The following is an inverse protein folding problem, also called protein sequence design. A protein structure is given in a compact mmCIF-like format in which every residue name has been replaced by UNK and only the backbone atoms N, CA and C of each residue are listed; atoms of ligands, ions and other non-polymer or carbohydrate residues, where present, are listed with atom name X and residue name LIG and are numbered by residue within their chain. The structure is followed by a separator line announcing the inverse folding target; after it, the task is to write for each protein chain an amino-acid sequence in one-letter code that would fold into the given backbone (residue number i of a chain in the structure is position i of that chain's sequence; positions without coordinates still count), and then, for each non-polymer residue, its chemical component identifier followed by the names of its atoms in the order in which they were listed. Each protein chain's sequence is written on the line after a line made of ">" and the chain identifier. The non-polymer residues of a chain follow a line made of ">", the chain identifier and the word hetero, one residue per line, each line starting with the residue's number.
data_IF_235728469703
#
_entry.id   IF_235728469703
#
_cell.length_a   1.000
_cell.length_b   1.000
_cell.length_c   1.000
_cell.angle_alpha   90.00
_cell.angle_beta   90.00
_cell.angle_gamma   90.00
#
_symmetry.space_group_name_H-M   'P 1'
#
loop_
_entity.id
_entity.type
_entity.pdbx_description
1 polymer ?
#
# COMPACT_ATOMS: atom_id res chain seq x y z
N UNK A 1 -7.21 15.06 4.63
CA UNK A 1 -6.85 14.66 6.65
C UNK A 1 -6.48 13.09 5.96
N UNK A 2 -5.58 12.76 7.28
CA UNK A 2 -5.37 11.62 7.56
C UNK A 2 -6.62 10.65 7.58
N UNK A 3 -6.67 9.12 7.25
CA UNK A 3 -7.72 8.40 7.76
C UNK A 3 -8.29 8.68 9.36
N UNK A 4 -9.61 7.97 9.49
CA UNK A 4 -9.80 8.08 10.76
C UNK A 4 -8.96 6.72 11.09
N UNK A 5 -8.57 6.70 12.07
CA UNK A 5 -7.61 5.14 13.16
C UNK A 5 -8.03 5.36 14.04
N UNK A 6 -8.38 3.53 14.76
CA UNK A 6 -8.11 2.99 15.89
C UNK A 6 -6.77 3.10 16.67
N UNK A 7 -6.63 3.39 17.57
CA UNK A 7 -5.09 3.32 18.31
C UNK A 7 -5.44 2.16 19.51
N UNK A 8 -4.52 1.36 19.41
CA UNK A 8 -4.80 0.31 20.48
C UNK A 8 -3.15 -0.27 21.16
N UNK A 9 -3.25 -0.68 21.87
CA UNK A 9 -1.46 -1.28 22.17
C UNK A 9 -1.28 -2.27 21.75
N UNK A 10 -0.25 -2.68 21.17
CA UNK A 10 0.70 -4.08 21.21
C UNK A 10 1.15 -4.64 22.33
N UNK A 11 1.00 -6.15 22.34
CA UNK A 11 1.59 -6.76 23.40
C UNK A 11 3.06 -6.73 24.00
N UNK A 12 3.67 -5.28 22.84
CA UNK A 12 4.88 -5.10 23.58
C UNK A 12 5.10 -3.83 24.01
N UNK A 13 4.35 -2.91 23.86
CA UNK A 13 3.68 -1.64 24.41
C UNK A 13 3.96 -0.69 23.25
N UNK A 14 3.80 -1.04 22.03
CA UNK A 14 3.54 -0.53 20.86
C UNK A 14 2.27 0.31 20.64
N UNK A 15 2.40 1.47 20.06
CA UNK A 15 1.10 2.05 19.18
C UNK A 15 0.80 1.16 18.33
N UNK A 16 -0.37 0.62 17.94
CA UNK A 16 -1.16 0.16 17.00
C UNK A 16 -2.01 0.97 16.19
N UNK A 17 -2.03 1.34 15.31
CA UNK A 17 -3.03 1.78 14.25
C UNK A 17 -3.96 0.91 12.94
N UNK A 18 -4.91 0.84 13.35
CA UNK A 18 -5.78 0.29 12.59
C UNK A 18 -6.56 0.65 11.96
N UNK A 19 -6.79 1.46 10.76
CA UNK A 19 -7.75 1.67 10.18
C UNK A 19 -9.24 1.55 10.34
N UNK A 20 -10.26 2.56 10.85
CA UNK A 20 -11.38 2.45 11.29
C UNK A 20 -12.24 1.46 10.72
N UNK A 21 -13.19 0.14 10.73
CA UNK A 21 -13.87 -1.05 10.12
C UNK A 21 -14.70 -0.47 9.06
N UNK A 22 -15.53 0.85 9.19
CA UNK A 22 -16.32 1.74 8.04
C UNK A 22 -15.54 1.93 6.86
N UNK A 23 -14.39 2.39 6.85
CA UNK A 23 -13.73 2.25 5.89
C UNK A 23 -13.57 1.35 4.65
N UNK A 24 -14.06 0.19 4.85
CA UNK A 24 -14.16 -0.86 4.23
C UNK A 24 -15.51 -0.79 3.43
N UNK A 25 -16.72 0.04 4.00
CA UNK A 25 -17.82 0.23 3.22
C UNK A 25 -17.74 0.88 2.24
N UNK A 26 -16.49 1.74 2.09
CA UNK A 26 -16.07 2.60 0.69
C UNK A 26 -15.62 1.39 -0.46
N UNK A 27 -15.29 0.48 -0.30
CA UNK A 27 -15.13 -0.85 -1.44
C UNK A 27 -15.88 -0.79 -2.51
N UNK A 28 -15.78 -0.18 -3.76
CA UNK A 28 -16.75 -0.18 -4.56
C UNK A 28 -16.54 -1.82 -5.31
N UNK A 29 -15.57 -1.54 -6.17
CA UNK A 29 -14.90 -2.14 -7.26
C UNK A 29 -13.41 -2.92 -6.67
N UNK A 30 -13.16 -4.00 -6.65
CA UNK A 30 -12.19 -4.79 -6.71
C UNK A 30 -11.32 -5.32 -7.91
N UNK A 31 -10.22 -4.36 -8.31
CA UNK A 31 -8.74 -5.16 -9.20
C UNK A 31 -8.44 -6.10 -8.90
N UNK A 32 -7.85 -6.37 -7.64
CA UNK A 32 -6.85 -7.92 -7.41
C UNK A 32 -7.57 -8.57 -6.56
N UNK A 33 -7.71 -9.96 -6.53
CA UNK A 33 -8.37 -10.28 -5.72
C UNK A 33 -7.35 -11.64 -4.93
N UNK A 34 -6.12 -11.64 -4.75
CA UNK A 34 -5.15 -12.75 -4.22
C UNK A 34 -5.16 -12.81 -2.71
N UNK A 35 -5.87 -13.62 -2.05
CA UNK A 35 -5.75 -13.78 -0.76
C UNK A 35 -4.62 -15.03 -0.13
N UNK A 36 -3.86 -14.54 0.83
CA UNK A 36 -2.93 -15.52 1.42
C UNK A 36 -3.39 -16.88 1.10
N UNK A 37 -3.77 -17.52 0.29
CA UNK A 37 -4.16 -19.14 0.10
C UNK A 37 -4.09 -18.61 -1.30
N UNK A 38 -4.05 -18.13 -2.43
CA UNK A 38 -4.08 -18.52 -3.65
C UNK A 38 -2.68 -18.63 -4.27
N UNK A 39 -3.22 -19.47 -5.01
CA UNK A 39 -1.68 -19.81 -5.87
C UNK A 39 -1.00 -19.04 -6.74
N UNK A 40 0.43 -18.69 -6.10
CA UNK A 40 1.26 -17.51 -6.70
C UNK A 40 1.05 -17.48 -8.19
N UNK A 41 0.51 -18.47 -9.47
CA UNK A 41 0.53 -18.41 -10.50
C UNK A 41 -0.28 -18.20 -11.93
N UNK A 42 -1.74 -17.18 -10.55
CA UNK A 42 -2.54 -16.29 -11.46
C UNK A 42 -2.57 -14.22 -10.83
N UNK A 43 -1.15 -14.42 -10.65
CA UNK A 43 -1.45 -12.58 -10.88
C UNK A 43 -1.30 -12.42 -12.73
N UNK A 44 -2.36 -12.86 -13.11
CA UNK A 44 -2.63 -12.35 -14.46
C UNK A 44 -2.56 -10.81 -15.10
N UNK A 45 -1.54 -11.06 -15.79
CA UNK A 45 -1.18 -10.06 -16.56
C UNK A 45 -2.07 -8.72 -16.73
N UNK A 46 -3.70 -9.12 -16.34
CA UNK A 46 -4.65 -8.13 -16.29
C UNK A 46 -4.27 -7.37 -15.30
N UNK A 47 -3.55 -7.53 -13.66
CA UNK A 47 -3.09 -6.83 -12.60
C UNK A 47 -2.43 -5.67 -12.93
N UNK A 48 -1.78 -5.43 -14.10
CA UNK A 48 -0.54 -4.51 -14.25
C UNK A 48 -0.87 -3.29 -15.16
N UNK A 49 -2.21 -3.09 -15.66
CA UNK A 49 -3.02 -1.96 -16.00
C UNK A 49 -4.59 -1.51 -14.89
N UNK A 50 -3.89 -1.03 -13.91
CA UNK A 50 -5.46 -1.25 -12.87
C UNK A 50 -5.51 0.46 -12.60
N UNK A 51 -6.55 0.80 -13.53
CA UNK A 51 -7.31 2.57 -13.49
C UNK A 51 -8.04 2.13 -12.30
N UNK A 52 -6.94 3.12 -11.53
CA UNK A 52 -7.58 3.79 -9.76
C UNK A 52 -8.37 5.29 -10.38
N UNK A 53 -9.94 5.35 -10.79
CA UNK A 53 -10.33 6.37 -11.12
C UNK A 53 -9.97 7.59 -9.98
N UNK A 54 -9.79 8.99 -10.43
CA UNK A 54 -9.89 10.04 -9.53
C UNK A 54 -8.85 9.68 -7.91
N UNK A 55 -8.07 8.98 -8.39
CA UNK A 55 -6.94 8.53 -7.23
C UNK A 55 -7.70 8.01 -6.03
N UNK A 56 -8.82 7.41 -6.51
CA UNK A 56 -9.36 6.94 -4.79
C UNK A 56 -9.32 5.46 -4.76
N UNK A 57 -8.60 4.97 -4.26
CA UNK A 57 -8.12 3.37 -3.96
C UNK A 57 -7.71 3.26 -2.86
N UNK A 58 -7.69 1.48 -2.93
CA UNK A 58 -6.89 1.28 -1.72
C UNK A 58 -6.53 -0.10 -2.08
N UNK A 59 -5.04 -0.74 -1.53
CA UNK A 59 -4.33 -1.58 -2.03
C UNK A 59 -3.38 -2.01 -0.42
N UNK A 60 -4.34 -3.73 -0.82
CA UNK A 60 -3.30 -4.07 0.53
C UNK A 60 -2.48 -5.08 -0.01
N UNK A 61 -1.34 -5.26 0.46
CA UNK A 61 -0.13 -6.37 0.33
C UNK A 61 0.32 -6.67 1.30
N UNK A 62 1.22 -8.23 1.15
CA UNK A 62 1.76 -8.62 2.28
C UNK A 62 2.77 -9.14 1.49
N UNK A 63 4.11 -9.48 2.25
CA UNK A 63 5.25 -10.09 1.47
C UNK A 63 6.27 -11.02 3.00
N UNK A 64 6.48 -12.42 2.32
CA UNK A 64 7.22 -12.83 3.40
C UNK A 64 9.16 -12.60 3.14
N UNK A 65 9.36 -11.75 1.95
CA UNK A 65 10.51 -11.06 1.72
C UNK A 65 11.08 -10.04 2.84
N UNK A 66 12.05 -9.62 2.84
CA UNK A 66 12.93 -8.85 3.59
C UNK A 66 13.03 -7.55 2.61
N UNK A 67 13.41 -7.81 1.60
CA UNK A 67 13.33 -6.70 0.60
C UNK A 67 12.17 -6.79 -0.56
N UNK A 68 11.70 -5.85 -0.48
CA UNK A 68 10.47 -5.78 -1.40
C UNK A 68 10.30 -4.37 -1.68
N UNK A 69 10.38 -4.07 -2.70
CA UNK A 69 9.50 -3.13 -3.52
C UNK A 69 8.60 -3.03 -4.46
N UNK A 70 8.07 -1.54 -3.90
CA UNK A 70 6.98 -1.42 -5.10
C UNK A 70 6.48 -0.09 -5.05
N UNK A 71 6.38 0.31 -6.64
CA UNK A 71 6.00 1.58 -7.33
C UNK A 71 4.69 1.06 -7.84
N UNK A 72 3.91 2.69 -7.53
CA UNK A 72 2.77 3.07 -8.60
C UNK A 72 3.56 4.13 -9.44
N UNK A 73 3.54 3.11 -11.01
CA UNK A 73 4.25 4.36 -12.39
C UNK A 73 2.57 4.58 -12.58
N UNK A 74 3.07 6.12 -13.62
CA UNK A 74 2.45 6.55 -14.86
C UNK A 74 3.48 6.69 -16.01
N UNK A 75 2.86 7.27 -16.66
CA UNK A 75 3.53 7.67 -18.38
C UNK A 75 4.51 8.39 -17.94
N UNK A 76 4.68 9.08 -16.92
CA UNK A 76 5.48 10.29 -16.83
C UNK A 76 7.11 9.45 -15.70
N UNK A 77 6.84 7.78 -15.59
CA UNK A 77 7.60 7.11 -14.13
C UNK A 77 7.25 7.09 -13.05
N UNK A 78 7.60 7.06 -11.97
CA UNK A 78 7.08 6.22 -10.24
C UNK A 78 6.47 8.02 -10.30
N UNK A 79 5.34 7.55 -9.65
CA UNK A 79 4.17 8.41 -8.86
C UNK A 79 4.47 8.32 -7.10
N UNK A 80 4.14 6.96 -7.18
CA UNK A 80 4.60 7.04 -5.51
C UNK A 80 5.54 5.47 -5.68
N UNK A 81 6.51 5.44 -4.34
CA UNK A 81 6.85 3.97 -4.35
C UNK A 81 7.21 4.09 -2.57
N UNK A 82 7.48 2.49 -2.28
CA UNK A 82 7.62 2.18 -0.96
C UNK A 82 8.58 0.79 -1.28
N UNK A 83 10.00 1.16 -0.57
CA UNK A 83 10.91 0.22 -0.68
C UNK A 83 11.59 -0.54 1.24
N UNK A 84 11.12 -1.70 1.38
CA UNK A 84 11.60 -2.35 2.30
C UNK A 84 13.02 -3.19 2.32
N UNK A 85 14.03 -2.94 2.78
CA UNK A 85 15.31 -3.17 3.35
C UNK A 85 15.88 -3.51 4.61
N UNK A 86 16.20 -4.57 4.70
CA UNK A 86 17.16 -5.13 5.87
C UNK A 86 17.80 -4.60 6.36
N UNK A 87 18.02 -4.34 7.92
CA UNK A 87 18.48 -3.35 8.44
C UNK A 87 19.13 -4.10 10.06
N UNK A 88 20.15 -5.18 10.09
CA UNK A 88 20.49 -5.85 10.68
C UNK A 88 19.79 -7.66 10.81
N UNK A 89 19.47 -7.58 11.78
CA UNK A 89 18.91 -9.24 12.04
C UNK A 89 17.43 -8.95 12.38
N UNK A 90 16.65 -7.67 12.85
CA UNK A 90 15.22 -7.69 13.68
C UNK A 90 15.16 -6.52 13.25
N UNK A 91 15.30 -5.70 12.15
CA UNK A 91 14.59 -4.64 11.69
C UNK A 91 14.57 -4.27 9.91
N UNK A 92 14.16 -3.85 9.31
CA UNK A 92 13.73 -3.01 8.48
C UNK A 92 13.45 -1.44 8.48
N UNK A 93 13.97 -1.19 7.20
CA UNK A 93 14.13 0.06 7.07
C UNK A 93 12.83 0.18 5.67
N UNK A 94 12.27 1.15 6.13
CA UNK A 94 10.94 1.01 5.05
C UNK A 94 10.92 2.53 4.45
N UNK A 95 11.13 2.83 3.46
CA UNK A 95 11.23 4.29 2.94
C UNK A 95 10.13 4.17 1.45
N UNK A 96 9.10 5.19 1.58
CA UNK A 96 8.15 5.58 1.22
C UNK A 96 8.18 6.95 0.76
N UNK A 97 8.18 7.02 -0.57
CA UNK A 97 8.79 8.66 -1.39
C UNK A 97 9.93 9.34 -0.93
N UNK A 98 10.78 8.44 -0.39
CA UNK A 98 11.82 8.94 -0.27
C UNK A 98 12.02 9.30 1.63
N UNK A 99 10.74 9.26 2.67
CA UNK A 99 10.87 8.98 3.85
C UNK A 99 10.93 8.05 4.65
N UNK A 100 12.19 7.64 5.29
CA UNK A 100 12.82 6.60 5.89
C UNK A 100 11.87 6.52 7.03
N UNK A 101 11.38 5.04 7.77
CA UNK A 101 11.23 4.75 9.27
C UNK A 101 12.12 3.42 9.22
N UNK A 102 12.54 3.06 10.51
CA UNK A 102 12.94 1.63 10.88
C UNK A 102 11.37 0.77 11.61
N UNK A 103 11.33 -0.28 11.04
CA UNK A 103 10.14 -1.36 11.39
C UNK A 103 10.81 -2.28 11.94
N UNK A 104 10.30 -2.89 13.49
CA UNK A 104 10.66 -4.44 14.04
C UNK A 104 10.18 -5.22 12.63
N UNK A 105 11.21 -6.13 12.76
CA UNK A 105 11.27 -6.93 11.83
C UNK A 105 11.94 -8.22 12.13
N UNK A 106 11.07 -9.04 12.92
CA UNK A 106 11.26 -10.71 13.08
C UNK A 106 11.50 -11.28 11.91
N UNK A 107 12.40 -11.86 12.13
CA UNK A 107 12.47 -13.06 10.49
C UNK A 107 11.47 -14.48 10.86
N UNK A 108 10.86 -14.35 9.37
CA UNK A 108 9.59 -14.97 9.25
C UNK A 108 8.21 -14.45 9.63
N UNK A 109 8.95 -13.29 9.94
CA UNK A 109 7.45 -12.25 10.24
C UNK A 109 6.51 -11.61 8.35
N UNK A 110 5.60 -11.57 7.79
CA UNK A 110 5.29 -11.10 6.82
C UNK A 110 5.30 -9.52 7.00
N UNK A 111 5.76 -8.80 5.99
CA UNK A 111 5.36 -7.64 6.56
C UNK A 111 4.14 -6.94 5.32
N UNK A 112 3.53 -6.46 6.09
CA UNK A 112 1.74 -6.10 5.77
C UNK A 112 1.77 -4.40 5.46
N UNK A 113 1.47 -3.98 4.36
CA UNK A 113 1.30 -2.70 3.92
C UNK A 113 -0.11 -2.58 3.30
N UNK A 114 -0.40 -1.30 3.89
CA UNK A 114 -2.15 -0.69 3.69
C UNK A 114 -1.94 0.78 3.10
N UNK A 115 -1.97 0.46 0.96
CA UNK A 115 -2.02 1.87 1.01
C UNK A 115 -3.33 2.62 0.60
N UNK A 116 -3.68 3.47 0.93
CA UNK A 116 -5.33 4.80 0.70
C UNK A 116 -4.37 5.61 -0.65
N UNK A 117 -5.30 5.72 -1.16
CA UNK A 117 -4.66 6.75 -2.57
C UNK A 117 -6.04 7.80 -1.97
N UNK A 118 -6.08 9.05 -1.79
CA UNK A 118 -7.02 10.34 -2.30
C UNK A 118 -6.44 11.93 -3.00
N UNK A 119 -6.64 11.44 -4.35
CA UNK A 119 -6.67 12.86 -5.09
C UNK A 119 -4.82 13.22 -5.10
N UNK A 120 -4.59 13.92 -3.80
CA UNK A 120 -3.48 14.71 -3.67
C UNK A 120 -2.33 13.87 -2.56
N UNK A 121 -2.82 12.96 -1.94
CA UNK A 121 -2.20 12.33 -0.72
C UNK A 121 -2.49 10.55 -1.00
N UNK A 122 -1.49 10.08 -0.33
CA UNK A 122 -1.24 8.34 -0.59
C UNK A 122 -0.72 8.44 1.37
N UNK A 123 -1.58 7.76 1.77
CA UNK A 123 -1.45 7.43 3.31
C UNK A 123 -0.87 5.68 3.21
N UNK A 124 -0.02 5.15 3.53
CA UNK A 124 0.86 3.81 3.81
C UNK A 124 0.33 3.53 5.03
N UNK A 125 0.16 2.37 5.78
CA UNK A 125 0.17 1.98 7.20
C UNK A 125 1.28 0.42 6.90
N UNK A 126 2.05 0.08 7.58
CA UNK A 126 2.85 -0.44 7.76
C UNK A 126 2.63 -1.22 8.58
N UNK A 127 2.37 -2.68 8.69
CA UNK A 127 2.61 -3.54 9.98
C UNK A 127 0.94 -3.38 11.53
N UNK A 128 0.88 -2.48 10.65
CA UNK A 128 -0.68 -1.61 11.96
C UNK A 128 0.53 -0.81 12.75
N UNK A 129 1.69 -0.14 12.67
CA UNK A 129 2.61 0.32 13.28
C UNK A 129 3.17 1.39 12.84
N UNK A 130 3.24 1.70 11.79
CA UNK A 130 3.89 3.07 11.22
C UNK A 130 3.27 3.34 10.08
N UNK A 131 2.56 4.53 10.07
CA UNK A 131 2.13 5.47 8.70
C UNK A 131 2.99 6.16 8.35
N UNK A 132 2.87 6.50 7.26
CA UNK A 132 3.71 7.41 6.65
C UNK A 132 2.51 8.12 5.47
N UNK A 133 2.03 9.25 5.54
CA UNK A 133 1.10 10.20 4.68
C UNK A 133 2.34 11.23 3.99
N UNK A 134 1.74 10.62 2.53
CA UNK A 134 2.63 11.51 1.37
C UNK A 134 1.83 12.45 0.85
N UNK A 135 2.18 14.01 0.55
CA UNK A 135 1.14 14.63 -0.18
C UNK A 135 1.91 14.55 -1.64
N UNK A 136 1.44 14.44 -3.07
CA UNK A 136 1.70 13.75 -3.67
C UNK A 136 0.30 15.54 -5.15
N UNK A 137 1.62 16.51 -5.55
CA UNK A 137 0.62 17.54 -5.94
C UNK A 137 1.22 17.51 -7.55
N UNK A 138 1.48 16.18 -8.27
CA UNK A 138 1.61 15.76 -9.45
C UNK A 138 -0.14 14.96 -9.78
N UNK A 139 -0.54 15.15 -10.64
CA UNK A 139 -1.74 14.36 -11.32
C UNK A 139 -0.97 13.50 -12.47
N UNK A 140 -1.32 12.05 -12.44
CA UNK A 140 -1.22 10.82 -12.79
C UNK A 140 -1.34 11.15 -14.62
N UNK A 141 0.17 10.86 -15.01
CA UNK A 141 0.18 11.04 -16.70
C UNK A 141 -0.75 10.02 -16.74
N UNK A 142 -1.74 9.03 -17.07
CA UNK A 142 -2.75 8.35 -17.53
C UNK A 142 -3.02 7.34 -16.28
N UNK A 143 -3.46 5.98 -16.46
CA UNK A 143 -3.27 4.98 -15.43
C UNK A 143 -1.98 4.52 -14.87
N UNK A 144 -2.50 4.40 -13.98
CA UNK A 144 -1.42 4.22 -12.87
C UNK A 144 -1.01 2.66 -12.70
N UNK A 145 0.23 2.12 -12.95
CA UNK A 145 0.24 0.37 -13.47
C UNK A 145 0.96 0.01 -11.95
N UNK A 146 0.92 -0.76 -11.19
CA UNK A 146 1.64 -2.06 -10.51
C UNK A 146 3.14 -2.43 -10.96
N UNK A 147 4.36 -2.19 -10.52
CA UNK A 147 5.62 -2.29 -10.57
C UNK A 147 6.04 -3.09 -9.50
N UNK A 148 6.16 -4.30 -9.10
CA UNK A 148 7.49 -4.93 -8.34
C UNK A 148 8.74 -4.58 -9.28
N UNK A 149 9.59 -3.97 -8.53
CA UNK A 149 11.00 -3.89 -9.37
C UNK A 149 11.66 -5.42 -8.90
N UNK A 150 11.63 -6.14 -8.17
CA UNK A 150 12.90 -7.16 -7.96
C UNK A 150 12.47 -8.44 -8.23
N UNK A 151 11.83 -8.57 -9.41
CA UNK A 151 11.21 -9.67 -10.34
C UNK A 151 9.84 -9.77 -10.33
N UNK A 152 9.19 -10.90 -11.13
CA UNK A 152 8.05 -11.59 -11.20
C UNK A 152 7.29 -11.41 -9.87
N UNK A 153 5.85 -11.11 -9.60
CA UNK A 153 4.92 -11.05 -8.64
C UNK A 153 5.22 -11.59 -7.38
N UNK A 154 5.95 -12.74 -7.68
CA UNK A 154 6.13 -14.18 -6.46
C UNK A 154 6.60 -13.14 -5.22
N UNK A 155 7.44 -12.16 -5.15
CA UNK A 155 7.49 -11.62 -3.77
C UNK A 155 6.10 -11.41 -2.93
N UNK A 156 4.90 -11.26 -3.33
CA UNK A 156 3.87 -11.02 -3.05
C UNK A 156 3.19 -12.30 -1.88
N UNK A 157 3.32 -12.51 -0.92
CA UNK A 157 2.33 -13.24 -0.27
C UNK A 157 0.82 -13.03 0.00
N UNK A 158 0.45 -12.26 0.01
CA UNK A 158 -0.83 -11.83 -1.07
C UNK A 158 -1.06 -10.00 -1.45
N UNK A 159 -2.47 -9.47 -2.46
CA UNK A 159 -2.20 -8.55 -3.26
C UNK A 159 -3.66 -8.53 -3.08
N UNK A 160 -4.53 -7.56 -3.08
CA UNK A 160 -5.78 -6.73 -3.45
C UNK A 160 -5.78 -5.16 -3.45
N UNK A 161 -6.72 -5.08 -4.35
CA UNK A 161 -6.54 -3.61 -4.36
C UNK A 161 -8.34 -3.46 -4.94
N UNK A 162 -8.68 -2.25 -4.50
CA UNK A 162 -10.22 -2.10 -4.49
C UNK A 162 -10.15 -0.33 -4.93
N UNK A 163 -11.15 -0.01 -6.20
CA UNK A 163 -11.69 1.17 -6.19
C UNK A 163 -12.29 1.87 -4.92
N UNK A 164 -12.64 3.17 -4.43
CA UNK A 164 -13.44 3.32 -3.31
C UNK A 164 -14.16 3.95 -3.54
N UNK A 165 -15.03 4.27 -3.02
CA UNK A 165 -16.20 5.27 -3.11
C UNK A 165 -15.72 6.47 -2.68
N UNK A 166 -16.12 8.01 -3.44
CA UNK A 166 -15.76 9.65 -2.61
C UNK A 166 -16.81 9.38 -1.23
N UNK A 167 -16.23 9.77 -0.49
CA UNK A 167 -17.14 10.37 1.38
C UNK A 167 -17.64 11.85 0.77
N UNK A 168 -17.40 12.73 -0.69
CA UNK A 168 -17.70 13.69 -0.84
C UNK A 168 -17.82 14.00 -2.28
N UNK A 169 -18.93 14.63 -2.93
CA UNK A 169 -18.83 15.42 -4.14
C UNK A 169 -17.71 16.25 -4.58
N UNK A 170 -17.49 17.45 -3.47
CA UNK A 170 -16.12 18.03 -3.15
C UNK A 170 -15.27 17.74 -3.35
N UNK A 171 -14.13 17.40 -4.22
CA UNK A 171 -12.89 16.79 -3.84
C UNK A 171 -11.88 17.87 -4.66
N UNK A 172 -11.48 18.65 -4.18
CA UNK A 172 -9.94 19.18 -4.70
C UNK A 172 -9.46 19.18 -5.61
N UNK A 173 -9.74 18.52 -6.41
CA UNK A 173 -8.74 17.55 -7.49
C UNK A 173 -9.46 17.58 -8.34
N UNK A 174 -9.23 18.46 -9.22
CA UNK A 174 -9.92 18.98 -10.60
C UNK A 174 -9.29 19.19 -12.01
#
# INVERSE_FOLDING_TARGET
>A
MALPRVLSLGSSGDVLMHTVPEVYALRAKSFIRQGPRAALSHIALSALDVKIENLCGEILWSTASSRCNFTLEDRSGPWWSVESLPQGSSAARVTVNGISAELPWASHHNLEFHLFLDGSVAELICNHMHAFTVRIYRPPNGPLRFRPNDGPLGAFSSLQAWQLLPISADRLTA
#
